data_IF_100977438263
#
_entry.id   IF_100977438263
#
_cell.length_a   1.000
_cell.length_b   1.000
_cell.length_c   1.000
_cell.angle_alpha   90.00
_cell.angle_beta   90.00
_cell.angle_gamma   90.00
#
_symmetry.space_group_name_H-M   'P 1'
#
loop_
_entity.id
_entity.type
_entity.pdbx_description
1 polymer ?
#
# COMPACT_ATOMS: atom_id res chain seq x y z
N UNK A 1 -5.35 -4.82 -27.42
CA UNK A 1 -6.07 -5.71 -26.60
C UNK A 1 -6.84 -5.31 -25.35
N UNK A 2 -8.32 -5.27 -25.48
CA UNK A 2 -8.92 -4.38 -24.39
C UNK A 2 -9.60 -5.58 -23.74
N UNK A 3 -9.14 -5.59 -22.51
CA UNK A 3 -9.34 -6.46 -21.28
C UNK A 3 -10.75 -6.09 -21.09
N UNK A 4 -11.32 -6.82 -21.08
CA UNK A 4 -13.22 -6.63 -21.14
C UNK A 4 -13.31 -5.95 -19.71
N UNK A 5 -13.93 -4.77 -19.08
CA UNK A 5 -13.68 -4.25 -17.99
C UNK A 5 -14.95 -5.41 -17.29
N UNK A 6 -15.93 -6.21 -17.68
CA UNK A 6 -16.67 -6.82 -16.92
C UNK A 6 -15.58 -8.35 -15.80
N UNK A 7 -14.73 -8.83 -16.58
CA UNK A 7 -13.74 -9.32 -15.72
C UNK A 7 -12.96 -8.43 -14.59
N UNK A 8 -12.72 -7.23 -14.88
CA UNK A 8 -11.71 -6.50 -13.89
C UNK A 8 -12.88 -6.67 -12.84
N UNK A 9 -13.77 -6.18 -12.65
CA UNK A 9 -15.51 -6.30 -11.74
C UNK A 9 -15.12 -7.32 -10.96
N UNK A 10 -15.39 -7.89 -11.63
CA UNK A 10 -15.41 -9.65 -11.19
C UNK A 10 -14.56 -10.04 -10.07
N UNK A 11 -13.18 -9.87 -10.03
CA UNK A 11 -11.79 -9.82 -9.72
C UNK A 11 -11.51 -8.70 -8.33
N UNK A 12 -12.26 -7.82 -8.83
CA UNK A 12 -12.00 -7.02 -7.26
C UNK A 12 -13.24 -7.42 -6.03
N UNK A 13 -14.44 -7.67 -7.08
CA UNK A 13 -15.33 -7.77 -5.81
C UNK A 13 -15.33 -9.74 -5.05
N UNK A 14 -14.36 -10.24 -5.70
CA UNK A 14 -13.88 -11.72 -5.33
C UNK A 14 -12.13 -11.04 -4.37
N UNK A 15 -11.82 -10.53 -4.68
CA UNK A 15 -10.53 -10.22 -3.93
C UNK A 15 -11.15 -9.33 -2.65
N UNK A 16 -12.48 -8.25 -2.44
CA UNK A 16 -12.87 -8.24 -0.72
C UNK A 16 -13.72 -9.40 -0.27
N UNK A 17 -14.40 -10.01 -1.00
CA UNK A 17 -14.93 -10.99 -0.07
C UNK A 17 -13.59 -11.85 0.71
N UNK A 18 -12.72 -12.46 0.06
CA UNK A 18 -11.16 -13.08 0.42
C UNK A 18 -10.53 -11.96 1.16
N UNK A 19 -10.56 -10.40 1.33
CA UNK A 19 -9.74 -10.06 2.32
C UNK A 19 -10.54 -9.60 3.51
N UNK A 20 -11.69 -9.64 3.42
CA UNK A 20 -12.91 -9.22 4.53
C UNK A 20 -12.65 -10.43 5.14
N UNK A 21 -13.03 -11.83 4.90
CA UNK A 21 -12.97 -13.41 5.73
C UNK A 21 -11.18 -12.91 6.02
N UNK A 22 -10.31 -13.20 5.46
CA UNK A 22 -9.18 -13.17 6.38
C UNK A 22 -8.65 -12.28 7.55
N UNK A 23 -9.34 -10.91 7.26
CA UNK A 23 -9.45 -10.32 8.31
C UNK A 23 -9.72 -10.49 9.38
N UNK A 24 -11.07 -11.19 9.36
CA UNK A 24 -12.13 -11.74 10.26
C UNK A 24 -11.60 -12.91 10.95
N UNK A 25 -11.04 -13.60 10.46
CA UNK A 25 -10.68 -14.59 10.66
C UNK A 25 -9.16 -14.60 11.71
N UNK A 26 -8.22 -14.03 10.99
CA UNK A 26 -6.65 -13.12 11.57
C UNK A 26 -7.39 -12.76 13.08
N UNK A 27 -8.45 -12.06 13.07
CA UNK A 27 -8.88 -10.96 14.16
C UNK A 27 -9.16 -11.98 15.44
N UNK A 28 -10.00 -13.26 15.09
CA UNK A 28 -10.30 -14.05 15.99
C UNK A 28 -9.12 -15.52 16.39
N UNK A 29 -8.11 -15.52 15.61
CA UNK A 29 -7.62 -16.34 16.01
C UNK A 29 -6.19 -15.27 17.13
N UNK A 30 -5.91 -14.30 16.58
CA UNK A 30 -5.39 -13.47 17.60
C UNK A 30 -3.90 -13.05 16.63
N UNK A 31 -2.94 -12.28 17.17
CA UNK A 31 -1.44 -11.84 16.44
C UNK A 31 -0.54 -12.85 16.11
N UNK A 32 -0.53 -13.71 17.02
CA UNK A 32 0.76 -14.83 16.78
C UNK A 32 0.70 -15.85 15.86
N UNK A 33 -0.96 -16.15 15.79
CA UNK A 33 -1.42 -16.90 14.54
C UNK A 33 -1.20 -16.50 12.91
N UNK A 34 -1.87 -15.17 13.22
CA UNK A 34 -1.45 -13.86 12.41
C UNK A 34 -0.77 -13.57 11.54
N UNK A 35 0.55 -13.77 12.21
CA UNK A 35 1.85 -13.52 11.72
C UNK A 35 2.47 -14.77 11.21
N UNK A 36 2.36 -16.12 11.63
CA UNK A 36 2.90 -17.45 11.59
C UNK A 36 2.39 -17.64 10.29
N UNK A 37 1.21 -17.25 10.41
CA UNK A 37 0.22 -18.48 8.96
C UNK A 37 -0.21 -17.43 7.79
N UNK A 38 -0.35 -16.15 8.29
CA UNK A 38 -1.29 -14.91 7.44
C UNK A 38 0.23 -14.13 6.56
N UNK A 39 1.01 -13.84 7.78
CA UNK A 39 1.78 -12.95 7.20
C UNK A 39 2.96 -14.18 6.17
N UNK A 40 3.78 -14.66 7.33
CA UNK A 40 4.83 -15.30 6.72
C UNK A 40 4.79 -16.78 5.61
N UNK A 41 3.67 -17.37 5.94
CA UNK A 41 3.42 -18.33 5.04
C UNK A 41 2.34 -18.29 3.88
N UNK A 42 1.67 -16.92 3.56
CA UNK A 42 0.63 -17.30 3.08
C UNK A 42 1.27 -15.28 1.96
N UNK A 43 1.22 -14.55 3.01
CA UNK A 43 1.56 -12.60 2.62
C UNK A 43 3.03 -12.89 2.08
N UNK A 44 3.97 -13.06 2.40
CA UNK A 44 5.07 -12.60 2.65
C UNK A 44 5.45 -13.27 0.91
N UNK A 45 5.11 -15.05 1.16
CA UNK A 45 5.73 -15.59 -0.32
C UNK A 45 4.97 -14.92 -1.34
N UNK A 46 4.26 -15.04 -1.37
CA UNK A 46 2.68 -14.32 -2.67
C UNK A 46 3.90 -12.91 -3.07
N UNK A 47 4.17 -11.88 -2.64
CA UNK A 47 4.28 -10.68 -2.52
C UNK A 47 5.82 -10.75 -3.41
N UNK A 48 6.91 -11.34 -2.74
CA UNK A 48 8.00 -12.33 -3.32
C UNK A 48 7.50 -12.50 -4.51
N UNK A 49 7.00 -13.63 -4.79
CA UNK A 49 6.25 -14.22 -6.36
C UNK A 49 5.98 -13.51 -7.33
N UNK A 50 4.73 -12.70 -6.95
CA UNK A 50 4.19 -11.73 -7.85
C UNK A 50 4.51 -10.36 -8.66
N UNK A 51 5.93 -9.99 -7.79
CA UNK A 51 6.86 -8.93 -7.47
C UNK A 51 7.49 -9.21 -8.71
N UNK A 52 8.30 -10.63 -8.88
CA UNK A 52 8.98 -11.07 -9.78
C UNK A 52 8.36 -11.70 -10.98
N UNK A 53 6.94 -11.91 -10.96
CA UNK A 53 6.59 -12.57 -12.68
C UNK A 53 5.26 -11.60 -12.96
N UNK A 54 5.24 -11.90 -14.36
CA UNK A 54 4.43 -10.96 -15.09
C UNK A 54 3.95 -11.99 -15.96
N UNK A 55 2.19 -11.63 -16.36
CA UNK A 55 1.65 -10.57 -15.59
C UNK A 55 0.68 -10.70 -14.63
N UNK A 56 1.35 -9.93 -13.42
CA UNK A 56 0.83 -9.93 -11.67
C UNK A 56 0.16 -8.99 -10.81
N UNK A 57 0.41 -8.24 -11.55
CA UNK A 57 -0.26 -6.30 -11.07
C UNK A 57 -1.03 -6.47 -9.95
N UNK A 58 -2.03 -6.83 -10.62
CA UNK A 58 -3.31 -7.17 -9.73
C UNK A 58 -3.23 -7.90 -8.03
N UNK A 59 -2.52 -9.09 -8.51
CA UNK A 59 -2.08 -9.82 -7.28
C UNK A 59 -1.19 -9.38 -6.30
N UNK A 60 0.07 -8.63 -6.63
CA UNK A 60 0.52 -7.94 -6.10
C UNK A 60 0.12 -6.88 -5.49
N UNK A 61 -0.76 -6.41 -5.72
CA UNK A 61 -1.82 -5.55 -5.48
C UNK A 61 -2.73 -5.63 -4.19
N UNK A 62 -3.11 -6.70 -4.47
CA UNK A 62 -4.15 -7.35 -3.89
C UNK A 62 -3.33 -7.78 -2.54
N UNK A 63 -2.02 -8.67 -2.45
CA UNK A 63 -1.32 -8.74 -1.68
C UNK A 63 -0.46 -7.69 -0.38
N UNK A 64 -0.28 -6.84 -1.25
CA UNK A 64 0.24 -5.20 -0.45
C UNK A 64 -0.81 -4.87 0.49
N UNK A 65 -1.88 -4.96 -0.04
CA UNK A 65 -2.94 -4.15 0.68
C UNK A 65 -3.48 -5.30 1.30
N UNK A 66 -3.58 -6.59 1.50
CA UNK A 66 -3.56 -7.24 2.60
C UNK A 66 -3.07 -7.34 3.44
N UNK A 67 -1.73 -7.27 3.10
CA UNK A 67 -0.55 -6.79 4.23
C UNK A 67 -0.84 -5.87 4.96
N UNK A 68 -1.40 -4.79 4.90
CA UNK A 68 -1.39 -3.50 5.26
C UNK A 68 -2.76 -3.83 6.12
N UNK A 69 -3.80 -4.73 6.47
CA UNK A 69 -5.17 -4.73 6.28
C UNK A 69 -4.82 -5.62 8.12
N UNK A 70 -3.84 -6.90 7.63
CA UNK A 70 -3.58 -8.09 8.25
C UNK A 70 -2.79 -7.61 9.38
N UNK A 71 -1.83 -6.78 8.94
CA UNK A 71 -0.75 -6.52 9.82
C UNK A 71 -0.62 -6.04 10.92
N UNK A 72 0.33 -6.04 12.14
CA UNK A 72 -0.14 -6.12 13.52
C UNK A 72 1.37 -6.71 14.25
N UNK A 73 1.82 -6.12 14.62
CA UNK A 73 2.07 -4.77 15.78
C UNK A 73 3.32 -4.07 14.45
N UNK A 74 3.89 -2.86 14.51
CA UNK A 74 4.84 -2.20 13.39
C UNK A 74 5.92 -2.40 13.29
N UNK A 75 6.90 -3.60 13.93
CA UNK A 75 8.55 -4.22 13.43
C UNK A 75 8.06 -4.80 12.42
N UNK A 76 9.02 -3.88 11.20
CA UNK A 76 9.81 -4.62 9.90
C UNK A 76 8.48 -3.94 8.47
N UNK A 77 7.34 -3.88 8.70
CA UNK A 77 6.48 -3.42 8.03
C UNK A 77 7.20 -2.62 6.69
N UNK A 78 7.57 -1.10 7.27
CA UNK A 78 8.87 0.10 6.85
C UNK A 78 9.86 -0.71 6.25
N UNK A 79 10.54 -1.96 6.71
CA UNK A 79 11.61 -2.39 5.80
C UNK A 79 10.85 -3.30 4.04
N UNK A 80 9.86 -4.08 4.64
CA UNK A 80 8.77 -4.66 3.73
C UNK A 80 8.66 -3.51 2.37
N UNK A 81 7.84 -2.79 3.22
CA UNK A 81 7.68 -1.65 1.95
C UNK A 81 8.74 -0.75 1.04
N UNK A 82 9.12 -0.61 2.13
CA UNK A 82 10.97 -0.30 1.58
C UNK A 82 11.59 -0.39 0.57
N UNK A 83 11.48 -2.21 0.66
CA UNK A 83 11.89 -2.79 -0.47
C UNK A 83 11.60 -3.28 -1.66
N UNK A 84 10.28 -3.30 -1.47
CA UNK A 84 9.33 -2.92 -3.10
C UNK A 84 9.00 -2.03 -3.47
N UNK A 85 9.64 -1.09 -2.72
CA UNK A 85 9.32 0.78 -3.30
C UNK A 85 11.19 1.00 -4.49
N UNK A 86 11.51 0.04 -3.64
CA UNK A 86 13.50 0.22 -4.38
C UNK A 86 13.02 -0.69 -5.82
N UNK A 87 12.11 -1.46 -5.66
CA UNK A 87 11.80 -2.61 -6.83
C UNK A 87 12.29 -1.60 -8.81
N UNK A 88 12.84 -2.70 -9.36
CA UNK A 88 13.26 -2.28 -10.49
C UNK A 88 11.29 -1.90 -11.87
N UNK A 89 10.63 -2.78 -10.90
CA UNK A 89 9.24 -2.87 -11.90
C UNK A 89 8.29 -1.50 -11.12
N UNK A 90 7.84 -0.95 -12.05
CA UNK A 90 6.71 0.15 -11.90
C UNK A 90 5.81 0.27 -11.03
N UNK A 91 5.39 -1.05 -11.46
CA UNK A 91 3.92 -1.46 -11.06
C UNK A 91 4.18 -2.06 -9.03
N UNK A 92 5.30 -2.56 -8.97
CA UNK A 92 5.97 -3.07 -7.67
C UNK A 92 6.12 -1.82 -6.63
N UNK A 93 6.97 -1.28 -7.40
CA UNK A 93 6.97 -0.08 -6.33
C UNK A 93 5.80 0.83 -5.86
N UNK A 94 5.16 1.12 -7.19
CA UNK A 94 3.23 1.63 -7.15
C UNK A 94 2.59 1.19 -5.69
N UNK A 95 2.38 -0.33 -6.40
CA UNK A 95 1.90 -1.00 -5.30
C UNK A 95 2.29 -1.00 -3.89
N UNK A 96 3.09 -0.74 -3.68
CA UNK A 96 4.08 -0.98 -2.34
C UNK A 96 3.60 0.66 -1.70
N UNK A 97 3.99 1.42 -2.05
CA UNK A 97 3.86 2.61 -1.90
C UNK A 97 2.12 3.24 -1.48
N UNK A 98 1.45 2.65 -2.11
CA UNK A 98 -0.26 2.58 -2.44
C UNK A 98 -0.35 1.45 -0.94
N UNK A 99 0.06 0.68 -0.88
CA UNK A 99 0.28 -0.50 0.57
C UNK A 99 0.65 0.34 1.69
N UNK A 100 1.47 1.10 1.90
CA UNK A 100 2.03 1.87 2.61
C UNK A 100 1.03 2.87 3.32
N UNK A 101 0.76 3.68 2.19
CA UNK A 101 -0.21 4.75 2.40
C UNK A 101 -1.29 4.12 3.25
N UNK A 102 -2.28 2.80 3.05
CA UNK A 102 -3.22 2.00 3.48
C UNK A 102 -2.69 1.98 4.94
N UNK A 103 -1.93 1.66 4.86
CA UNK A 103 -1.51 1.00 6.32
C UNK A 103 -1.39 2.12 7.43
N UNK A 104 -0.26 3.68 6.80
CA UNK A 104 -0.81 4.26 7.54
C UNK A 104 -2.24 5.10 7.64
N UNK A 105 -2.88 4.51 6.47
CA UNK A 105 -4.42 5.03 6.82
C UNK A 105 -5.10 4.38 7.82
N UNK A 106 -5.35 3.35 8.14
CA UNK A 106 -5.96 2.30 8.94
C UNK A 106 -5.04 2.14 10.33
N UNK A 107 -4.21 3.28 10.96
CA UNK A 107 -3.61 2.77 11.85
C UNK A 107 -2.64 4.45 12.47
N UNK A 108 -3.78 5.01 11.86
CA UNK A 108 -3.26 7.07 12.72
C UNK A 108 -2.79 6.84 13.70
N UNK A 109 -2.95 6.34 14.71
CA UNK A 109 -2.15 6.71 16.12
C UNK A 109 -0.86 6.03 16.54
N UNK A 110 -0.67 5.10 15.77
CA UNK A 110 0.90 4.39 15.55
C UNK A 110 1.77 4.47 14.56
N UNK A 111 1.27 5.87 13.90
CA UNK A 111 2.34 6.40 12.81
C UNK A 111 4.16 6.71 13.21
N UNK A 112 4.86 6.09 13.16
CA UNK A 112 6.17 6.45 13.51
C UNK A 112 7.19 7.31 12.65
N UNK A 113 7.82 8.51 13.11
CA UNK A 113 8.55 8.90 12.52
C UNK A 113 9.41 8.63 10.82
N UNK A 114 10.10 7.14 11.41
CA UNK A 114 10.07 6.67 10.41
C UNK A 114 9.16 6.25 9.01
N UNK A 115 8.18 5.63 9.53
CA UNK A 115 7.07 6.04 8.52
C UNK A 115 6.87 7.08 7.80
N UNK A 116 6.88 7.97 8.22
CA UNK A 116 6.54 9.41 7.60
C UNK A 116 7.40 10.07 6.57
N UNK A 117 9.19 9.85 7.18
CA UNK A 117 9.84 10.01 6.37
C UNK A 117 10.17 9.18 4.93
N UNK A 118 9.50 7.75 5.13
CA UNK A 118 9.34 6.99 3.95
C UNK A 118 8.13 7.49 3.51
N UNK A 119 6.89 8.07 4.27
CA UNK A 119 6.08 8.91 2.89
C UNK A 119 6.41 9.77 2.48
N UNK A 120 6.62 10.36 2.72
CA UNK A 120 7.50 12.22 2.62
C UNK A 120 8.40 11.65 1.29
N UNK A 121 9.27 10.64 1.25
CA UNK A 121 10.25 10.12 0.39
C UNK A 121 9.17 9.40 -0.70
N UNK A 122 8.71 8.91 -0.64
CA UNK A 122 7.44 8.13 -1.78
C UNK A 122 6.80 9.36 -2.31
N UNK A 123 6.07 10.59 -1.69
CA UNK A 123 5.91 11.76 -2.22
C UNK A 123 6.43 12.32 -3.04
N UNK A 124 8.12 12.47 -3.41
CA UNK A 124 8.76 13.30 -3.97
C UNK A 124 9.09 12.77 -4.93
N UNK A 125 8.72 10.95 -5.37
CA UNK A 125 9.98 9.69 -6.30
C UNK A 125 8.77 10.44 -7.62
N UNK A 126 9.41 10.87 -8.55
CA UNK A 126 9.51 10.67 -9.88
C UNK A 126 9.07 10.24 -10.49
N UNK A 127 8.62 9.07 -10.59
CA UNK A 127 8.64 7.80 -10.98
C UNK A 127 6.75 7.57 -10.83
N UNK A 128 6.08 8.56 -9.29
CA UNK A 128 4.43 8.84 -9.18
C UNK A 128 3.86 9.79 -10.42
N UNK A 129 3.15 9.35 -11.12
CA UNK A 129 1.65 10.19 -11.49
C UNK A 129 1.24 11.11 -10.74
N UNK A 130 0.73 12.13 -11.39
CA UNK A 130 0.51 13.35 -11.22
C UNK A 130 -0.45 13.16 -9.78
N UNK A 131 -1.70 12.18 -10.41
CA UNK A 131 -2.74 11.70 -9.75
C UNK A 131 -2.11 10.84 -8.25
N UNK A 132 -1.67 10.13 -8.51
CA UNK A 132 -0.75 9.42 -7.01
C UNK A 132 0.10 10.20 -5.76
N UNK A 133 0.86 11.11 -7.10
CA UNK A 133 1.55 12.36 -5.59
C UNK A 133 -0.05 12.67 -5.36
N UNK A 134 -0.76 13.55 -5.84
CA UNK A 134 -2.26 13.97 -5.12
C UNK A 134 -3.02 13.23 -4.17
N UNK A 135 -3.09 11.91 -4.38
CA UNK A 135 -3.43 10.99 -3.35
C UNK A 135 -2.71 11.00 -2.65
N UNK A 136 -1.26 11.01 -2.57
CA UNK A 136 -0.09 10.67 -1.41
C UNK A 136 -0.24 11.58 -0.70
N UNK A 137 -0.10 13.12 -1.13
CA UNK A 137 -0.18 14.20 -0.14
C UNK A 137 -1.75 14.57 0.33
N UNK A 138 -2.42 14.36 -0.29
CA UNK A 138 -4.03 14.19 0.54
C UNK A 138 -4.20 13.34 1.69
N UNK A 139 -3.43 11.79 1.36
CA UNK A 139 -3.77 11.06 2.46
C UNK A 139 -2.87 11.47 3.80
N UNK A 140 -1.39 11.81 3.68
CA UNK A 140 -0.87 12.10 4.61
C UNK A 140 -1.45 13.66 5.08
N UNK A 141 -2.16 14.60 4.26
CA UNK A 141 -3.25 15.28 5.16
C UNK A 141 -4.03 15.31 5.89
N UNK A 142 -4.99 14.09 5.49
CA UNK A 142 -5.54 13.47 6.06
C UNK A 142 -5.28 12.89 7.32
N UNK A 143 -3.40 12.68 7.27
CA UNK A 143 -2.88 11.73 8.62
C UNK A 143 -3.10 12.87 9.38
N UNK A 144 -3.35 14.65 9.70
CA UNK A 144 -2.66 15.36 10.24
C UNK A 144 -1.49 15.99 10.15
N UNK A 145 -0.39 15.27 9.32
CA UNK A 145 0.35 16.14 9.38
C UNK A 145 0.83 17.71 9.51
N UNK A 146 1.50 18.42 9.91
CA UNK A 146 1.22 20.06 10.39
C UNK A 146 1.84 20.66 8.91
N UNK A 147 2.97 19.47 8.46
CA UNK A 147 4.34 19.86 7.59
C UNK A 147 3.40 20.28 6.33
N UNK A 148 2.68 19.56 5.70
CA UNK A 148 1.99 19.30 4.36
C UNK A 148 1.33 20.94 3.96
N UNK A 149 0.89 21.74 4.53
CA UNK A 149 -0.03 22.77 4.04
C UNK A 149 0.76 23.44 3.30
N UNK A 150 2.08 23.16 2.89
CA UNK A 150 2.92 24.38 1.92
C UNK A 150 3.16 23.47 0.05
N UNK A 151 3.00 22.23 0.61
CA UNK A 151 3.19 20.87 -0.23
C UNK A 151 1.92 20.88 -1.41
N UNK A 152 0.94 21.19 -0.75
CA UNK A 152 -0.99 21.17 -1.27
C UNK A 152 -0.41 22.84 -2.13
N UNK A 153 -0.37 23.78 -1.49
CA UNK A 153 -0.14 25.21 -2.24
C UNK A 153 0.73 24.89 -3.79
N UNK A 154 2.25 24.61 -3.35
CA UNK A 154 3.32 24.52 -4.41
C UNK A 154 2.43 23.49 -5.76
N UNK A 155 1.60 22.61 -5.08
CA UNK A 155 1.42 21.81 -6.38
C UNK A 155 -0.03 22.40 -7.20
N UNK A 156 -0.92 23.30 -6.46
CA UNK A 156 -1.94 23.76 -6.76
C UNK A 156 -1.59 25.16 -7.61
N UNK A 157 -0.76 25.56 -7.36
CA UNK A 157 0.03 26.87 -8.18
C UNK A 157 0.57 26.40 -9.15
N UNK A 158 1.08 25.41 -9.77
CA UNK A 158 1.75 24.76 -11.10
C UNK A 158 0.60 24.14 -11.71
N UNK A 159 -0.63 24.08 -11.47
CA UNK A 159 -1.81 23.35 -11.83
C UNK A 159 -2.95 24.67 -12.89
N UNK A 160 -2.49 26.19 -12.47
CA UNK A 160 -3.01 27.57 -13.26
C UNK A 160 -1.97 27.36 -14.75
N UNK A 161 -1.64 27.02 -15.82
CA UNK A 161 -1.80 26.74 -17.13
C UNK A 161 -2.59 26.92 -17.98
#
# INVERSE_FOLDING_TARGET
>A
MLIDQKYKKDIYDKAYLVTGSLMMYSRIQGFTWSHEHLLEEFINPNLNLYSNKEPNELAFQFFAYLYADIFHPFDNCKDVYSSYMRHEREFVHFYAGTGLLKLCSLRKDDLTDELMELIENYSQDARLSYVTKYWTVRSISDLKLNSVAEIVDLTMQSCVI
#
